data_IF_470377206953
#
_entry.id   IF_470377206953
#
_cell.length_a   1.000
_cell.length_b   1.000
_cell.length_c   1.000
_cell.angle_alpha   90.00
_cell.angle_beta   90.00
_cell.angle_gamma   90.00
#
_symmetry.space_group_name_H-M   'P 1'
#
loop_
_entity.id
_entity.type
_entity.pdbx_description
1 polymer ?
#
# COMPACT_ATOMS: atom_id res chain seq x y z
N UNK A 1 -2.17 -13.96 16.56
CA UNK A 1 -1.78 -12.90 16.20
C UNK A 1 -2.42 -13.80 14.94
N UNK A 2 -3.52 -12.08 14.50
CA UNK A 2 -4.41 -12.61 12.73
C UNK A 2 -3.28 -11.92 11.71
N UNK A 3 -4.15 -11.97 10.57
CA UNK A 3 -3.41 -11.27 9.31
C UNK A 3 -4.67 -10.31 9.23
N UNK A 4 -4.27 -9.36 8.69
CA UNK A 4 -5.12 -8.31 8.09
C UNK A 4 -4.79 -7.96 6.76
N UNK A 5 -6.64 -8.40 6.22
CA UNK A 5 -6.44 -8.86 4.73
C UNK A 5 -7.14 -7.42 3.99
N UNK A 6 -6.35 -6.21 4.52
CA UNK A 6 -6.77 -5.05 3.39
C UNK A 6 -8.14 -4.48 3.28
N UNK A 7 -9.29 -4.64 4.25
CA UNK A 7 -10.23 -4.04 4.30
C UNK A 7 -10.48 -2.33 4.43
N UNK A 8 -9.02 -1.86 4.52
CA UNK A 8 -8.76 -0.41 4.67
C UNK A 8 -8.55 0.40 3.31
N UNK A 9 -7.77 -0.67 2.35
CA UNK A 9 -7.44 -0.46 1.02
C UNK A 9 -7.88 -1.47 -0.02
N UNK A 10 -9.64 -1.62 0.45
CA UNK A 10 -9.62 -3.02 -0.30
C UNK A 10 -9.19 -2.41 -1.72
N UNK A 11 -9.70 -1.70 -2.66
CA UNK A 11 -9.83 -1.00 -4.06
C UNK A 11 -7.99 -1.45 -4.78
N UNK A 12 -7.15 -1.37 -3.58
CA UNK A 12 -5.41 -1.44 -3.99
C UNK A 12 -5.10 -2.65 -4.39
N UNK A 13 -5.76 -3.52 -2.90
CA UNK A 13 -5.20 -5.29 -2.87
C UNK A 13 -6.57 -6.31 -3.58
N UNK A 14 -7.57 -5.34 -3.93
CA UNK A 14 -8.12 -6.16 -5.08
C UNK A 14 -7.25 -6.22 -6.19
N UNK A 15 -6.67 -5.38 -6.85
CA UNK A 15 -6.04 -4.94 -7.87
C UNK A 15 -4.89 -6.21 -7.56
N UNK A 16 -3.79 -6.00 -6.36
CA UNK A 16 -3.04 -7.30 -6.64
C UNK A 16 -3.75 -8.26 -6.88
N UNK A 17 -4.61 -9.08 -5.81
CA UNK A 17 -5.61 -10.29 -6.35
C UNK A 17 -5.63 -10.84 -7.28
N UNK A 18 -6.17 -10.03 -8.34
CA UNK A 18 -6.70 -9.94 -9.85
C UNK A 18 -5.70 -9.97 -10.72
N UNK A 19 -4.36 -9.48 -10.44
CA UNK A 19 -3.17 -9.47 -11.39
C UNK A 19 -2.15 -10.74 -10.72
N UNK A 20 -2.29 -11.40 -9.66
CA UNK A 20 -2.09 -12.59 -8.77
C UNK A 20 -2.88 -13.86 -9.72
N UNK A 21 -4.00 -13.89 -10.17
CA UNK A 21 -4.97 -14.38 -10.79
C UNK A 21 -4.71 -14.31 -12.25
N UNK A 22 -3.75 -13.31 -12.83
CA UNK A 22 -3.87 -13.13 -14.35
C UNK A 22 -4.99 -12.78 -15.33
N UNK A 23 -5.59 -11.65 -13.99
CA UNK A 23 -6.75 -10.76 -14.30
C UNK A 23 -6.38 -9.34 -14.51
N UNK A 24 -7.19 -8.50 -15.26
CA UNK A 24 -6.72 -7.52 -16.03
C UNK A 24 -7.82 -6.55 -15.15
N UNK A 25 -7.68 -5.64 -13.97
CA UNK A 25 -8.73 -4.93 -13.35
C UNK A 25 -9.74 -4.09 -14.29
N UNK A 26 -8.41 -3.29 -15.01
CA UNK A 26 -9.18 -2.24 -16.11
C UNK A 26 -8.52 -2.26 -17.15
N UNK A 27 -9.63 -2.43 -18.24
CA UNK A 27 -8.89 -2.73 -19.82
C UNK A 27 -10.06 -1.47 -20.67
N UNK A 28 -9.56 -0.72 -21.51
CA UNK A 28 -10.16 0.10 -22.64
C UNK A 28 -11.41 1.08 -21.52
N UNK A 29 -11.11 1.44 -20.40
CA UNK A 29 -11.81 2.34 -19.47
C UNK A 29 -12.98 1.34 -19.31
N UNK A 30 -12.88 0.54 -18.97
CA UNK A 30 -14.51 -1.23 -18.18
C UNK A 30 -13.21 -1.00 -17.44
N UNK A 31 -14.20 -1.55 -16.79
CA UNK A 31 -13.95 -2.91 -15.32
C UNK A 31 -13.99 -4.55 -16.46
N UNK A 32 -12.53 -5.07 -16.36
CA UNK A 32 -12.26 -6.39 -16.82
C UNK A 32 -12.47 -7.51 -15.67
N UNK A 33 -12.32 -8.41 -16.01
CA UNK A 33 -12.50 -9.93 -15.06
C UNK A 33 -13.83 -10.40 -15.32
N UNK A 34 -14.21 -11.30 -14.28
CA UNK A 34 -15.67 -11.74 -14.23
C UNK A 34 -16.10 -11.60 -12.75
N UNK A 35 -17.53 -11.45 -12.66
CA UNK A 35 -18.33 -11.36 -11.29
C UNK A 35 -17.44 -12.41 -10.40
N UNK A 36 -16.94 -13.49 -10.75
CA UNK A 36 -16.77 -14.54 -10.10
C UNK A 36 -15.02 -14.54 -9.04
N UNK A 37 -14.44 -13.34 -10.44
CA UNK A 37 -12.95 -13.00 -9.76
C UNK A 37 -13.21 -12.35 -8.71
N UNK A 38 -13.88 -11.26 -8.65
CA UNK A 38 -14.63 -10.58 -7.43
C UNK A 38 -14.86 -11.19 -5.71
N UNK A 39 -15.72 -11.92 -6.93
CA UNK A 39 -16.45 -12.77 -5.39
C UNK A 39 -15.27 -13.44 -5.09
N UNK A 40 -14.40 -13.83 -5.11
CA UNK A 40 -13.54 -15.02 -4.69
C UNK A 40 -12.34 -14.16 -4.11
N UNK A 41 -12.02 -12.86 -4.47
CA UNK A 41 -11.58 -11.51 -3.26
C UNK A 41 -12.31 -11.34 -2.29
N UNK A 42 -13.57 -10.73 -1.89
CA UNK A 42 -14.48 -10.84 -0.97
C UNK A 42 -14.52 -12.12 -0.25
N UNK A 43 -14.82 -13.22 -0.69
CA UNK A 43 -15.34 -14.99 0.18
C UNK A 43 -13.67 -14.71 0.60
N UNK A 44 -12.64 -14.38 0.41
CA UNK A 44 -10.91 -14.66 1.22
C UNK A 44 -11.46 -13.79 2.53
N UNK A 45 -11.69 -13.22 1.95
CA UNK A 45 -12.20 -12.18 3.56
C UNK A 45 -13.58 -12.59 4.56
N UNK A 46 -14.38 -12.92 3.70
CA UNK A 46 -15.59 -13.48 4.53
C UNK A 46 -14.98 -15.02 5.47
N UNK A 47 -14.44 -15.86 4.43
CA UNK A 47 -14.11 -17.00 4.72
C UNK A 47 -13.08 -16.75 6.47
N UNK A 48 -12.22 -15.45 5.93
CA UNK A 48 -10.88 -15.44 7.08
C UNK A 48 -11.36 -14.83 8.15
N UNK A 49 -12.59 -14.30 8.08
CA UNK A 49 -13.42 -13.64 9.47
C UNK A 49 -13.47 -15.03 10.07
N UNK A 50 -14.50 -15.83 9.32
CA UNK A 50 -15.50 -16.92 9.88
C UNK A 50 -14.73 -17.98 10.60
N UNK A 51 -13.88 -18.20 9.65
CA UNK A 51 -12.40 -19.17 10.57
C UNK A 51 -11.40 -18.65 11.16
N UNK A 52 -11.40 -17.53 11.35
CA UNK A 52 -10.79 -17.01 12.68
C UNK A 52 -9.36 -16.43 12.85
N UNK A 53 -8.97 -16.59 11.22
CA UNK A 53 -7.53 -15.59 10.74
C UNK A 53 -7.31 -14.58 10.58
N UNK A 54 -8.54 -13.84 10.64
CA UNK A 54 -8.54 -12.39 9.83
C UNK A 54 -8.83 -11.66 10.87
N UNK A 55 -8.31 -10.64 11.55
CA UNK A 55 -8.44 -9.32 12.33
C UNK A 55 -9.86 -9.67 12.36
N UNK A 56 -10.60 -9.10 14.09
CA UNK A 56 -11.75 -9.04 14.22
C UNK A 56 -12.13 -7.30 13.41
N UNK A 57 -13.15 -7.87 13.04
CA UNK A 57 -13.79 -6.00 12.23
C UNK A 57 -13.93 -5.34 13.06
N UNK A 58 -14.60 -5.43 14.44
CA UNK A 58 -14.74 -4.39 15.38
C UNK A 58 -13.42 -3.60 15.91
N UNK A 59 -12.51 -3.71 15.41
CA UNK A 59 -11.05 -2.85 15.31
C UNK A 59 -11.77 -1.25 14.58
N UNK A 60 -12.21 -1.80 13.49
CA UNK A 60 -12.46 -0.81 12.45
C UNK A 60 -13.09 0.72 12.63
N UNK A 61 -13.78 0.07 13.72
CA UNK A 61 -14.76 1.03 14.85
C UNK A 61 -14.33 1.68 15.48
N UNK A 62 -13.25 1.58 16.14
CA UNK A 62 -12.37 2.13 16.97
C UNK A 62 -11.52 3.05 16.15
N UNK A 63 -10.93 3.16 15.07
CA UNK A 63 -9.75 4.02 14.22
C UNK A 63 -10.41 4.85 13.25
N UNK A 64 -9.76 5.54 12.82
CA UNK A 64 -9.62 6.22 11.38
C UNK A 64 -9.30 5.36 10.46
N UNK A 65 -10.27 5.03 9.15
CA UNK A 65 -10.12 3.74 8.22
C UNK A 65 -8.98 4.68 7.31
N UNK A 66 -8.38 3.90 6.99
CA UNK A 66 -6.55 4.62 5.75
C UNK A 66 -5.67 5.01 6.48
N UNK A 67 -5.48 5.62 8.10
CA UNK A 67 -4.49 5.92 9.16
C UNK A 67 -3.73 4.79 8.95
N UNK A 68 -2.39 5.16 8.53
CA UNK A 68 -1.58 4.24 8.51
C UNK A 68 -0.72 3.94 10.20
N UNK A 69 -1.03 4.66 10.75
CA UNK A 69 -0.65 4.47 12.63
C UNK A 69 -1.65 4.07 12.94
N UNK A 70 -2.39 3.95 12.81
CA UNK A 70 -3.87 2.71 13.15
C UNK A 70 -3.83 1.45 12.89
N UNK A 71 -3.14 1.11 12.10
CA UNK A 71 -2.88 -0.34 11.45
C UNK A 71 -3.06 -1.47 12.34
N UNK A 72 -3.89 -2.45 12.44
CA UNK A 72 -3.83 -3.65 13.20
C UNK A 72 -2.46 -3.95 13.39
N UNK A 73 -1.65 -3.74 12.79
CA UNK A 73 -0.24 -3.95 13.11
C UNK A 73 0.46 -3.80 13.98
N UNK A 74 0.10 -1.93 14.24
CA UNK A 74 0.70 -1.18 15.52
C UNK A 74 0.06 -0.77 16.61
N UNK A 75 -1.66 -0.78 15.84
CA UNK A 75 -2.28 -0.25 16.55
C UNK A 75 -3.29 -1.29 17.69
N UNK A 76 -3.54 -2.74 17.08
CA UNK A 76 -4.22 -3.81 17.75
C UNK A 76 -3.70 -3.80 19.76
N UNK A 77 -4.96 -4.31 20.26
CA UNK A 77 -4.79 -3.97 21.67
C UNK A 77 -4.71 -5.32 22.43
N UNK A 78 -4.88 -6.59 21.78
CA UNK A 78 -5.30 -7.98 21.90
C UNK A 78 -4.69 -9.16 20.94
N UNK A 79 -4.71 -10.24 20.96
CA UNK A 79 -4.31 -10.93 19.88
C UNK A 79 -5.65 -11.47 18.89
N UNK A 80 -6.91 -10.76 19.50
CA UNK A 80 -8.25 -10.74 18.16
C UNK A 80 -7.94 -9.63 17.80
N UNK A 81 -7.43 -8.29 17.72
CA UNK A 81 -7.58 -7.33 17.17
C UNK A 81 -6.11 -6.79 16.43
N UNK A 82 -4.88 -7.55 16.86
CA UNK A 82 -3.62 -7.58 16.11
C UNK A 82 -3.20 -8.10 14.76
N UNK A 83 -2.50 -7.88 14.40
CA UNK A 83 -2.33 -8.52 12.98
C UNK A 83 -0.49 -8.37 13.04
N UNK A 84 -0.19 -10.03 12.75
CA UNK A 84 1.55 -9.90 12.05
C UNK A 84 1.86 -9.09 10.72
N UNK A 85 0.61 -8.38 10.38
CA UNK A 85 1.03 -8.23 8.71
C UNK A 85 0.06 -6.86 8.55
N UNK A 86 0.75 -5.94 7.81
CA UNK A 86 0.06 -4.98 7.34
C UNK A 86 -0.13 -4.53 5.67
N UNK A 87 -0.71 -4.66 4.48
CA UNK A 87 -0.55 -5.06 3.37
C UNK A 87 -0.48 -2.76 3.08
N UNK A 88 0.26 -2.52 2.93
CA UNK A 88 0.86 -1.19 2.52
C UNK A 88 1.61 -0.90 1.11
N UNK A 89 1.67 0.60 0.71
CA UNK A 89 2.51 0.80 -0.42
C UNK A 89 4.14 1.06 0.74
N UNK A 90 5.24 1.38 -0.09
CA UNK A 90 6.60 1.02 0.09
C UNK A 90 6.25 2.34 1.31
N UNK A 91 5.91 3.78 0.38
CA UNK A 91 6.18 4.87 0.87
C UNK A 91 5.88 5.31 2.50
N UNK A 92 4.23 4.09 2.88
CA UNK A 92 3.97 4.09 4.36
C UNK A 92 4.80 3.38 5.28
N UNK A 93 6.09 3.18 5.29
CA UNK A 93 6.77 2.20 5.73
C UNK A 93 7.38 3.08 7.01
N UNK A 94 7.79 4.17 6.83
CA UNK A 94 8.44 5.14 7.43
C UNK A 94 7.04 5.75 8.80
N UNK A 95 5.55 5.81 8.29
CA UNK A 95 4.84 6.19 9.22
C UNK A 95 4.97 4.73 10.43
N UNK A 96 4.29 3.71 9.70
CA UNK A 96 4.48 2.08 10.33
C UNK A 96 5.00 2.35 11.65
N UNK A 97 6.55 2.65 10.65
CA UNK A 97 7.80 2.12 11.99
C UNK A 97 7.78 3.47 13.53
N UNK A 98 7.61 4.14 12.68
CA UNK A 98 7.25 5.23 13.81
C UNK A 98 6.29 5.14 14.86
N UNK A 99 5.06 4.57 14.32
CA UNK A 99 3.59 4.01 15.52
C UNK A 99 4.09 2.77 15.96
N UNK A 100 5.24 1.79 15.64
CA UNK A 100 5.55 0.74 16.10
C UNK A 100 5.47 1.04 17.71
N UNK A 101 5.13 0.19 18.48
CA UNK A 101 5.40 -0.14 19.67
C UNK A 101 7.18 -0.28 19.97
N UNK A 102 7.58 0.08 21.22
CA UNK A 102 9.08 -0.19 20.84
C UNK A 102 9.76 -1.77 21.41
N UNK A 103 10.71 -1.98 20.86
CA UNK A 103 11.05 -3.50 20.08
C UNK A 103 9.99 -3.96 19.46
N UNK A 104 9.43 -3.25 18.09
CA UNK A 104 9.30 -4.12 17.57
C UNK A 104 9.84 -3.88 16.12
N UNK A 105 10.25 -4.52 15.12
CA UNK A 105 10.67 -4.28 14.67
C UNK A 105 9.86 -4.65 13.42
N UNK A 106 9.82 -3.79 12.34
CA UNK A 106 9.28 -4.21 11.07
C UNK A 106 9.65 -4.45 9.98
N UNK A 107 9.66 -5.13 9.55
CA UNK A 107 10.24 -5.58 7.93
C UNK A 107 9.08 -5.11 6.72
N UNK A 108 10.04 -5.26 5.36
CA UNK A 108 9.12 -5.24 4.68
C UNK A 108 9.80 -6.73 3.56
N UNK A 109 8.46 -7.17 3.02
CA UNK A 109 8.66 -8.04 2.27
C UNK A 109 7.66 -7.98 0.49
N UNK A 110 7.36 -8.68 -0.64
CA UNK A 110 6.40 -8.49 -1.18
C UNK A 110 5.05 -9.44 -0.93
N UNK A 111 4.22 -8.67 -1.21
CA UNK A 111 2.44 -9.46 -0.73
C UNK A 111 3.03 -10.94 -1.50
N UNK A 112 2.27 -12.24 -0.69
CA UNK A 112 2.20 -13.45 -1.00
C UNK A 112 1.58 -13.68 -2.28
N UNK A 113 2.20 -13.99 -3.03
CA UNK A 113 1.52 -14.15 -4.90
C UNK A 113 2.60 -15.57 -4.96
N UNK A 114 2.03 -16.48 -6.12
CA UNK A 114 2.76 -17.64 -7.01
C UNK A 114 3.78 -17.14 -7.82
N UNK A 115 3.64 -15.97 -8.52
CA UNK A 115 4.45 -14.97 -9.31
C UNK A 115 4.78 -13.32 -8.97
N UNK A 116 5.38 -13.24 -7.73
CA UNK A 116 5.34 -11.76 -7.42
C UNK A 116 5.71 -10.59 -8.16
N UNK A 117 6.57 -11.11 -9.21
CA UNK A 117 7.41 -10.38 -10.48
C UNK A 117 5.62 -10.04 -11.07
N UNK A 118 4.70 -10.58 -11.29
CA UNK A 118 3.87 -10.02 -12.16
C UNK A 118 2.58 -9.64 -11.49
N UNK A 119 2.51 -9.87 -10.20
CA UNK A 119 1.46 -9.50 -9.41
C UNK A 119 1.58 -8.31 -8.51
N UNK A 120 2.80 -7.76 -8.72
CA UNK A 120 3.34 -6.51 -8.26
C UNK A 120 2.92 -5.90 -9.31
N UNK A 121 3.23 -3.80 -8.91
CA UNK A 121 2.46 -3.37 -9.37
C UNK A 121 3.24 -1.57 -8.75
N UNK A 122 3.76 -0.92 -9.70
CA UNK A 122 3.94 0.63 -9.43
C UNK A 122 2.91 1.34 -9.87
N UNK A 123 2.14 1.57 -8.30
CA UNK A 123 1.26 2.69 -8.07
C UNK A 123 1.89 4.42 -8.63
N UNK A 124 1.25 4.84 -9.68
CA UNK A 124 1.54 6.20 -9.49
C UNK A 124 1.07 7.01 -8.16
N UNK A 125 1.77 7.37 -7.51
CA UNK A 125 1.52 8.27 -6.27
C UNK A 125 1.94 9.63 -6.62
N UNK A 126 3.08 10.36 -6.27
CA UNK A 126 2.67 11.70 -6.45
C UNK A 126 3.45 12.55 -7.05
N UNK A 127 2.95 13.42 -7.92
CA UNK A 127 3.57 14.26 -9.36
C UNK A 127 3.65 15.74 -8.46
N UNK A 128 4.88 16.44 -9.28
CA UNK A 128 5.14 17.49 -9.07
C UNK A 128 4.76 17.85 -10.66
N UNK A 129 4.37 19.40 -10.38
CA UNK A 129 3.83 20.34 -11.79
C UNK A 129 4.44 21.45 -11.54
N UNK A 130 4.65 22.57 -12.49
CA UNK A 130 5.27 23.70 -12.60
C UNK A 130 3.91 24.48 -13.05
N UNK A 131 3.38 24.96 -12.36
CA UNK A 131 2.60 26.14 -12.66
C UNK A 131 2.87 27.10 -13.76
N UNK A 132 1.36 27.29 -14.64
CA UNK A 132 2.19 28.04 -15.76
C UNK A 132 1.80 29.28 -15.52
N UNK A 133 2.06 29.77 -14.68
CA UNK A 133 1.93 31.27 -13.69
C UNK A 133 2.86 31.59 -13.10
N UNK A 134 3.95 30.47 -12.90
CA UNK A 134 5.31 30.51 -12.69
C UNK A 134 5.99 31.77 -13.32
N UNK A 135 6.82 32.30 -12.29
CA UNK A 135 7.77 33.55 -12.63
C UNK A 135 9.40 33.04 -13.17
N UNK A 136 9.82 31.62 -12.63
CA UNK A 136 10.92 30.98 -12.92
C UNK A 136 10.79 29.72 -13.00
N UNK A 137 9.78 29.10 -14.27
CA UNK A 137 9.72 27.72 -14.74
C UNK A 137 10.25 27.33 -14.59
N UNK A 138 12.20 27.65 -15.43
CA UNK A 138 13.66 26.62 -15.40
C UNK A 138 14.43 26.47 -14.22
N UNK A 139 14.23 27.69 -13.62
CA UNK A 139 14.65 27.26 -12.26
C UNK A 139 13.80 26.58 -11.00
N UNK A 140 12.58 25.85 -11.37
CA UNK A 140 11.82 25.24 -10.80
C UNK A 140 11.75 23.84 -11.40
N UNK A 141 12.07 23.84 -12.99
CA UNK A 141 12.45 22.74 -13.12
C UNK A 141 13.98 21.49 -13.08
N UNK A 142 14.86 22.74 -12.24
CA UNK A 142 15.76 22.39 -11.80
C UNK A 142 15.78 21.65 -10.31
N UNK A 143 15.08 22.55 -9.62
CA UNK A 143 14.56 21.94 -8.14
C UNK A 143 13.70 20.34 -8.56
N UNK A 144 12.70 20.71 -9.27
CA UNK A 144 12.44 19.53 -9.95
C UNK A 144 12.77 18.15 -10.10
N UNK A 145 14.31 18.37 -11.31
CA UNK A 145 14.63 17.81 -11.10
C UNK A 145 15.70 16.97 -10.31
N UNK A 146 16.48 17.83 -9.28
CA UNK A 146 16.94 17.52 -8.31
C UNK A 146 16.19 16.14 -7.31
N UNK A 147 15.00 16.97 -6.69
CA UNK A 147 14.18 15.92 -6.22
C UNK A 147 13.71 14.32 -6.83
N UNK A 148 13.52 14.89 -8.28
CA UNK A 148 13.12 13.62 -8.48
C UNK A 148 14.19 12.55 -9.19
N UNK A 149 15.58 13.20 -9.52
CA UNK A 149 16.70 12.55 -10.71
C UNK A 149 17.99 12.54 -8.97
N UNK A 150 18.53 13.37 -8.59
CA UNK A 150 19.65 13.26 -7.63
C UNK A 150 19.53 12.11 -6.65
N UNK A 151 20.22 11.16 -6.44
CA UNK A 151 20.68 10.75 -5.92
C UNK A 151 21.00 11.01 -4.13
N UNK A 152 21.74 11.94 -4.12
CA UNK A 152 21.74 12.49 -2.95
C UNK A 152 20.17 12.94 -2.43
N UNK A 153 19.44 13.58 -3.14
CA UNK A 153 18.51 13.73 -2.73
C UNK A 153 17.59 12.50 -1.99
N UNK A 154 17.39 11.72 -3.08
CA UNK A 154 17.16 9.95 -2.31
C UNK A 154 17.31 9.20 -1.78
N UNK A 155 18.65 9.40 -1.17
CA UNK A 155 19.23 9.18 0.07
C UNK A 155 18.69 9.83 1.12
N UNK A 156 18.49 10.90 1.19
CA UNK A 156 17.72 11.89 2.54
C UNK A 156 16.22 11.01 2.95
N UNK A 157 15.69 10.96 1.38
CA UNK A 157 13.81 10.90 1.40
C UNK A 157 13.83 9.28 1.60
N UNK A 158 14.22 8.27 1.65
CA UNK A 158 14.74 6.91 1.73
C UNK A 158 13.13 6.33 1.33
N UNK A 159 12.66 6.96 0.29
CA UNK A 159 11.72 5.96 -0.37
C UNK A 159 10.42 6.73 0.30
N UNK A 160 10.14 7.52 1.64
CA UNK A 160 9.29 8.26 2.26
C UNK A 160 8.14 9.01 1.31
N UNK A 161 8.94 9.36 0.10
CA UNK A 161 7.64 9.74 -0.86
C UNK A 161 7.52 8.67 -2.42
N UNK A 162 8.13 8.11 -2.56
CA UNK A 162 7.56 6.51 -2.82
C UNK A 162 9.23 6.47 -3.91
N UNK A 163 9.19 5.28 -4.14
CA UNK A 163 10.26 4.86 -5.18
C UNK A 163 10.44 5.97 -6.37
N UNK A 164 12.04 6.31 -6.69
CA UNK A 164 11.60 6.70 -7.64
C UNK A 164 11.61 6.56 -9.41
N UNK A 165 10.77 6.76 -9.88
CA UNK A 165 10.98 6.30 -11.29
C UNK A 165 12.37 6.40 -11.92
N UNK A 166 12.76 6.95 -11.75
CA UNK A 166 14.71 7.32 -12.05
C UNK A 166 15.32 5.90 -11.38
N UNK A 167 15.91 5.36 -12.73
CA UNK A 167 17.23 4.26 -11.97
C UNK A 167 18.83 4.79 -12.32
N UNK A 168 18.65 6.34 -12.15
CA UNK A 168 20.23 6.42 -12.00
C UNK A 168 20.24 6.48 -10.25
#
# INVERSE_FOLDING_TARGET
YKTNIAYNNGENFIEYFLRANDVVMFEDGKLGGTAEDYVSYFKLYEDGIRDGWVVDPSIFAERTIGSVEQDPMVYGSNPETMSWCAFNYTNQLTAIRSAAPEGVEIAITTWPSADPVKSDYLKPSQFFAITKDSTNPEEAAKVLNFITNSVECNEILLGERGIPLSST
#
